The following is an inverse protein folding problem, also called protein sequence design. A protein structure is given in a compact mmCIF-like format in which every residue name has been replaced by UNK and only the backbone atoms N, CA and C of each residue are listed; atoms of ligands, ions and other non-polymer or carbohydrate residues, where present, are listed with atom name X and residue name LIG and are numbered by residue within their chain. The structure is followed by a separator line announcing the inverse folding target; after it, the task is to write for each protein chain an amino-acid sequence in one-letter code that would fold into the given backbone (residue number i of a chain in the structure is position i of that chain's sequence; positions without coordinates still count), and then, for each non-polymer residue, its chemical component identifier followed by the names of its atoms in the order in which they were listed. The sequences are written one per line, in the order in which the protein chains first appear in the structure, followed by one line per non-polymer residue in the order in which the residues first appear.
data_IF_098040933975
#
_entry.id   IF_098040933975
#
_cell.length_a   1.000
_cell.length_b   1.000
_cell.length_c   1.000
_cell.angle_alpha   90.00
_cell.angle_beta   90.00
_cell.angle_gamma   90.00
#
_symmetry.space_group_name_H-M   'P 1'
#
loop_
_entity.id
_entity.type
_entity.pdbx_description
1 polymer ?
#
# COMPACT_ATOMS: atom_id res chain seq x y z
N UNK A 1 42.94 28.32 55.49
CA UNK A 1 42.45 29.25 55.09
C UNK A 1 41.09 28.64 54.48
N UNK A 2 40.44 28.34 55.14
CA UNK A 2 38.96 27.68 55.36
C UNK A 2 37.97 27.52 54.33
N UNK A 3 37.57 26.23 54.40
CA UNK A 3 36.48 25.42 55.30
C UNK A 3 35.34 26.56 54.47
N UNK A 4 34.44 25.89 53.44
CA UNK A 4 32.89 26.29 53.69
C UNK A 4 32.44 23.89 53.12
N UNK A 5 32.36 23.57 54.18
CA UNK A 5 31.95 22.24 54.16
C UNK A 5 30.37 22.77 54.83
N UNK A 6 29.09 22.43 53.99
CA UNK A 6 27.97 21.95 54.86
C UNK A 6 27.25 22.68 54.09
N UNK A 7 25.89 21.82 53.57
CA UNK A 7 24.63 21.90 53.59
C UNK A 7 24.03 21.16 52.55
N UNK A 8 24.31 19.55 53.00
CA UNK A 8 23.25 18.70 52.05
C UNK A 8 22.42 18.80 53.66
N UNK A 9 20.95 19.48 52.45
CA UNK A 9 19.74 19.16 53.24
C UNK A 9 19.16 18.43 52.18
N UNK A 10 18.73 16.93 53.00
CA UNK A 10 17.91 16.09 52.24
C UNK A 10 16.79 16.35 52.84
N UNK A 11 15.67 17.27 51.87
CA UNK A 11 14.79 16.88 51.52
C UNK A 11 13.86 16.04 51.23
N UNK A 12 13.61 14.88 52.37
CA UNK A 12 12.54 13.60 52.19
C UNK A 12 11.41 14.28 51.91
N UNK A 13 11.54 14.02 50.33
CA UNK A 13 9.21 14.65 49.85
C UNK A 13 8.80 12.97 50.20
N UNK A 14 8.72 12.87 51.06
CA UNK A 14 7.67 11.71 51.99
C UNK A 14 6.29 12.48 51.52
N UNK A 15 5.78 12.01 50.44
CA UNK A 15 4.40 12.66 50.37
C UNK A 15 3.80 13.08 48.67
N UNK A 16 4.62 12.85 47.85
CA UNK A 16 4.81 12.79 46.28
C UNK A 16 3.72 11.42 46.16
N UNK A 17 2.12 11.38 46.14
CA UNK A 17 1.70 10.80 45.48
C UNK A 17 1.91 10.25 44.33
N UNK A 18 2.42 9.20 44.38
CA UNK A 18 2.65 8.36 42.97
C UNK A 18 1.65 8.38 41.95
N UNK A 19 1.43 9.28 41.44
CA UNK A 19 0.29 8.71 40.48
C UNK A 19 0.62 7.40 39.43
N UNK A 20 0.06 6.73 39.64
CA UNK A 20 0.04 5.37 38.54
C UNK A 20 -0.80 5.94 37.66
N UNK A 21 -0.10 6.37 36.36
CA UNK A 21 -0.08 6.76 35.04
C UNK A 21 -1.62 5.77 34.36
N UNK A 22 -0.71 4.62 34.41
CA UNK A 22 -1.62 3.39 34.05
C UNK A 22 -3.35 3.65 34.83
N UNK A 23 -3.70 4.25 35.99
CA UNK A 23 -4.52 4.23 36.95
C UNK A 23 -5.13 5.39 36.35
N UNK A 24 -4.48 6.55 35.73
CA UNK A 24 -5.53 7.49 35.60
C UNK A 24 -6.03 7.32 34.33
N UNK A 25 -5.02 6.33 33.61
CA UNK A 25 -5.89 6.59 32.26
C UNK A 25 -6.72 5.80 31.80
N UNK A 26 -6.78 4.37 32.54
CA UNK A 26 -8.13 3.40 32.86
C UNK A 26 -8.96 3.87 33.21
N UNK A 27 -9.16 5.17 34.34
CA UNK A 27 -10.17 6.02 35.05
C UNK A 27 -10.88 6.94 33.71
N UNK A 28 -9.93 7.57 33.66
CA UNK A 28 -9.88 8.64 32.22
C UNK A 28 -11.35 7.67 31.03
N UNK A 29 -10.50 7.06 30.46
CA UNK A 29 -11.04 5.91 29.74
C UNK A 29 -12.71 5.33 30.25
N UNK A 30 -12.73 5.05 31.18
CA UNK A 30 -13.47 4.60 32.03
C UNK A 30 -14.64 5.88 31.52
N UNK A 31 -14.47 7.13 32.72
CA UNK A 31 -15.12 8.43 32.21
C UNK A 31 -15.69 8.60 31.33
N UNK A 32 -14.76 8.90 30.17
CA UNK A 32 -15.15 9.14 28.77
C UNK A 32 -16.18 7.81 27.90
N UNK A 33 -16.38 6.23 28.45
CA UNK A 33 -17.24 5.51 27.96
C UNK A 33 -18.47 5.81 28.36
N UNK A 34 -18.63 5.62 30.28
CA UNK A 34 -19.15 6.22 30.51
C UNK A 34 -20.40 7.27 30.32
N UNK A 35 -19.92 8.08 29.94
CA UNK A 35 -20.20 9.68 29.27
C UNK A 35 -20.84 9.35 27.96
N UNK A 36 -20.07 8.86 26.95
CA UNK A 36 -20.55 8.81 25.64
C UNK A 36 -22.15 7.65 25.54
N UNK A 37 -21.79 6.50 26.38
CA UNK A 37 -23.15 5.67 26.89
C UNK A 37 -24.36 6.07 27.41
N UNK A 38 -23.93 6.88 28.52
CA UNK A 38 -25.24 7.99 28.89
C UNK A 38 -26.16 8.88 27.56
N UNK A 39 -24.99 9.26 26.85
CA UNK A 39 -25.41 10.64 26.11
C UNK A 39 -25.89 10.08 25.10
N UNK A 40 -25.69 8.65 24.45
CA UNK A 40 -25.74 7.76 23.73
C UNK A 40 -27.55 7.52 23.63
N UNK A 41 -27.74 7.05 24.83
CA UNK A 41 -29.02 6.42 25.85
C UNK A 41 -29.68 7.27 25.90
N UNK A 42 -29.20 8.60 26.54
CA UNK A 42 -30.09 9.94 26.31
C UNK A 42 -30.84 10.37 24.90
N UNK A 43 -29.96 10.38 23.98
CA UNK A 43 -30.72 10.57 22.73
C UNK A 43 -31.59 9.69 22.25
N UNK A 44 -31.51 8.86 22.34
CA UNK A 44 -32.32 7.64 22.04
C UNK A 44 -33.69 7.69 22.41
N UNK A 45 -33.27 7.85 23.86
CA UNK A 45 -34.74 8.24 24.84
C UNK A 45 -35.45 9.20 24.18
N UNK A 46 -34.83 10.61 23.85
CA UNK A 46 -35.44 12.02 23.35
C UNK A 46 -36.07 11.55 22.30
N UNK A 47 -35.44 10.66 20.88
CA UNK A 47 -36.05 10.42 19.82
C UNK A 47 -37.46 9.61 20.24
N UNK A 48 -37.08 8.63 20.88
CA UNK A 48 -38.25 8.33 21.59
C UNK A 48 -39.52 8.31 22.07
N UNK A 49 -39.27 9.75 22.74
CA UNK A 49 -40.25 10.76 23.32
C UNK A 49 -40.88 11.50 22.28
N UNK A 50 -39.93 11.89 21.02
CA UNK A 50 -40.46 12.71 20.14
C UNK A 50 -41.66 11.39 19.37
N UNK A 51 -41.07 10.63 18.83
CA UNK A 51 -41.79 9.76 17.84
C UNK A 51 -43.36 8.93 19.02
N UNK A 52 -43.23 9.14 19.93
CA UNK A 52 -44.33 8.97 21.13
C UNK A 52 -45.30 10.29 21.15
N UNK A 53 -44.68 11.64 20.64
CA UNK A 53 -45.38 12.93 21.56
C UNK A 53 -45.81 12.67 22.64
N UNK A 54 -44.83 12.45 23.47
CA UNK A 54 -44.76 12.39 24.91
C UNK A 54 -43.55 11.75 25.95
N UNK A 55 -43.26 12.63 26.31
CA UNK A 55 -41.90 11.93 27.53
C UNK A 55 -42.47 10.49 28.32
N UNK A 56 -41.77 9.42 28.57
CA UNK A 56 -41.97 8.43 29.82
C UNK A 56 -43.05 8.71 30.73
N UNK A 57 -43.57 8.29 31.04
CA UNK A 57 -44.96 8.12 32.17
C UNK A 57 -45.71 9.37 31.91
N UNK A 58 -45.31 10.47 31.23
CA UNK A 58 -46.72 11.77 30.75
C UNK A 58 -47.66 11.26 30.82
N UNK A 59 -48.86 11.87 31.12
CA UNK A 59 -50.17 12.08 30.59
C UNK A 59 -50.64 13.06 29.24
N UNK A 60 -50.08 13.10 28.10
CA UNK A 60 -50.87 13.84 26.94
C UNK A 60 -51.88 13.07 26.21
N UNK A 61 -53.02 14.10 25.74
CA UNK A 61 -53.97 13.86 24.82
C UNK A 61 -53.03 13.92 23.44
N UNK A 62 -51.77 13.94 23.19
CA UNK A 62 -51.08 14.58 21.84
C UNK A 62 -50.34 13.17 22.03
N UNK A 63 -50.48 12.23 23.07
CA UNK A 63 -49.48 11.10 22.58
C UNK A 63 -50.07 9.88 21.46
N UNK A 64 -48.75 9.81 20.62
CA UNK A 64 -48.80 8.75 19.22
C UNK A 64 -48.64 7.68 19.87
N UNK A 65 -48.10 6.85 20.63
CA UNK A 65 -47.52 5.41 21.03
C UNK A 65 -47.40 5.61 22.47
N UNK A 66 -47.12 4.11 22.59
CA UNK A 66 -46.25 3.87 24.20
C UNK A 66 -45.10 3.02 24.13
N UNK A 67 -44.61 3.12 25.48
CA UNK A 67 -43.23 2.38 24.99
C UNK A 67 -43.33 1.12 25.73
N UNK A 68 -42.83 0.18 24.79
CA UNK A 68 -42.94 -1.45 25.79
C UNK A 68 -41.37 -1.94 25.68
N UNK A 69 -40.56 -1.35 25.98
CA UNK A 69 -39.19 -1.48 27.13
C UNK A 69 -38.30 -1.38 26.62
N UNK A 70 -37.27 -1.69 26.52
CA UNK A 70 -35.99 -1.63 25.45
C UNK A 70 -35.49 -3.12 25.11
N UNK A 71 -34.33 -3.40 24.42
CA UNK A 71 -33.52 -3.88 24.03
C UNK A 71 -31.69 -3.98 24.15
N UNK A 72 -31.36 -4.29 24.50
CA UNK A 72 -29.77 -4.02 24.79
C UNK A 72 -28.60 -3.88 23.43
N UNK A 73 -27.90 -3.32 23.07
CA UNK A 73 -27.28 -3.46 21.80
C UNK A 73 -25.99 -3.29 22.34
N UNK A 74 -24.95 -3.85 21.53
CA UNK A 74 -23.18 -3.40 21.62
C UNK A 74 -23.02 -2.22 20.59
N UNK A 75 -22.36 -1.22 20.86
CA UNK A 75 -21.67 -0.52 19.65
C UNK A 75 -20.51 -0.54 20.33
N UNK A 76 -19.31 -0.57 19.73
CA UNK A 76 -17.90 -0.25 19.56
C UNK A 76 -17.43 1.16 19.29
N UNK A 77 -17.25 1.79 20.00
CA UNK A 77 -16.65 3.73 19.69
C UNK A 77 -15.33 3.54 19.86
N UNK A 78 -15.18 5.08 19.52
CA UNK A 78 -13.53 5.24 19.87
C UNK A 78 -13.62 5.04 21.22
N UNK A 79 -14.52 5.59 21.90
CA UNK A 79 -14.41 5.50 23.64
C UNK A 79 -14.28 3.96 24.37
N UNK A 80 -14.32 2.78 23.17
CA UNK A 80 -14.80 1.32 23.72
C UNK A 80 -15.61 1.06 23.48
N UNK A 81 -16.22 -0.04 23.89
CA UNK A 81 -17.62 -0.92 23.68
C UNK A 81 -19.20 -0.37 25.01
N UNK A 82 -19.98 0.45 24.35
CA UNK A 82 -20.85 0.74 25.15
C UNK A 82 -22.06 -0.04 24.86
N UNK A 83 -23.28 0.32 26.01
CA UNK A 83 -24.02 -1.02 25.85
C UNK A 83 -25.56 0.32 25.32
N UNK A 84 -26.28 0.08 24.47
CA UNK A 84 -27.35 0.94 23.82
C UNK A 84 -28.65 0.45 24.47
N UNK A 85 -29.29 1.12 25.16
CA UNK A 85 -30.87 0.91 25.33
C UNK A 85 -31.98 1.08 24.78
N UNK A 86 -31.99 0.48 23.40
CA UNK A 86 -32.71 0.93 22.40
C UNK A 86 -34.22 0.45 22.89
N UNK A 87 -34.95 2.05 22.39
CA UNK A 87 -36.45 1.64 22.75
C UNK A 87 -37.43 0.53 21.92
N UNK A 88 -38.17 0.43 22.40
CA UNK A 88 -39.51 -0.57 21.48
C UNK A 88 -40.55 0.20 22.23
N UNK A 89 -41.61 0.45 20.84
CA UNK A 89 -42.71 0.91 20.85
C UNK A 89 -43.33 0.28 20.21
N UNK A 90 -44.70 0.40 21.17
CA UNK A 90 -45.82 -0.46 20.93
C UNK A 90 -46.30 -0.94 19.77
N UNK A 91 -47.18 -0.30 18.83
CA UNK A 91 -47.21 0.10 17.39
C UNK A 91 -46.37 0.72 16.25
N UNK A 92 -45.68 1.22 16.38
CA UNK A 92 -44.58 2.10 15.76
C UNK A 92 -43.39 0.97 15.66
N UNK A 93 -42.58 1.02 14.69
CA UNK A 93 -41.08 0.90 14.44
C UNK A 93 -40.30 1.73 14.94
N UNK A 94 -39.59 1.62 15.85
CA UNK A 94 -38.64 2.53 16.55
C UNK A 94 -37.14 2.21 15.62
N UNK A 95 -37.53 3.19 14.67
CA UNK A 95 -36.03 3.45 13.69
C UNK A 95 -35.21 4.36 13.56
N UNK A 96 -34.10 4.46 14.31
CA UNK A 96 -33.20 5.28 15.19
C UNK A 96 -32.26 6.55 14.00
N UNK A 97 -32.46 7.60 13.74
CA UNK A 97 -31.31 8.39 13.28
C UNK A 97 -29.69 8.55 13.64
N UNK A 98 -29.48 7.85 15.00
CA UNK A 98 -28.51 7.97 15.56
C UNK A 98 -27.27 7.45 15.31
N UNK A 99 -27.76 6.16 14.91
CA UNK A 99 -27.30 4.56 14.82
C UNK A 99 -28.03 3.80 13.73
N UNK A 100 -27.30 3.32 12.41
CA UNK A 100 -27.92 2.92 11.59
C UNK A 100 -28.22 1.37 12.06
N UNK A 101 -29.84 0.78 12.09
CA UNK A 101 -29.47 -0.29 11.50
C UNK A 101 -28.59 -1.70 11.53
N UNK A 102 -28.46 -2.13 12.24
CA UNK A 102 -27.67 -3.20 12.49
C UNK A 102 -26.07 -2.94 12.38
N UNK A 103 -25.84 -1.94 12.55
CA UNK A 103 -24.65 -1.30 12.62
C UNK A 103 -23.74 -1.84 13.99
N UNK A 104 -22.95 -2.62 13.78
CA UNK A 104 -22.05 -2.64 15.73
C UNK A 104 -21.01 -2.07 15.79
N UNK A 105 -20.66 -0.98 14.54
CA UNK A 105 -19.34 -0.35 14.97
C UNK A 105 -19.45 1.15 14.69
N UNK A 106 -18.99 2.26 15.11
CA UNK A 106 -19.25 3.60 15.00
C UNK A 106 -17.91 3.47 13.34
N UNK A 107 -18.93 4.70 12.47
CA UNK A 107 -18.07 4.69 11.04
C UNK A 107 -16.47 4.72 11.85
N UNK A 108 -15.90 5.36 12.29
CA UNK A 108 -14.66 6.60 12.28
C UNK A 108 -13.60 5.20 13.06
N UNK A 109 -14.46 4.02 13.81
CA UNK A 109 -13.58 3.09 14.24
C UNK A 109 -13.45 2.18 13.02
N UNK A 110 -14.52 1.86 12.11
CA UNK A 110 -14.64 1.05 11.02
C UNK A 110 -13.69 1.45 9.78
N UNK A 111 -13.77 2.69 9.64
CA UNK A 111 -12.41 3.82 8.76
C UNK A 111 -11.52 3.03 9.52
N UNK A 112 -10.67 3.58 10.78
CA UNK A 112 -9.36 3.53 11.36
C UNK A 112 -8.95 1.78 10.94
N UNK A 113 -9.86 1.04 11.29
CA UNK A 113 -9.32 0.04 10.85
C UNK A 113 -9.02 -0.77 8.88
N UNK A 114 -9.78 -0.24 8.47
CA UNK A 114 -9.48 0.40 7.12
C UNK A 114 -8.24 0.95 6.79
N UNK A 115 -8.12 2.00 7.03
CA UNK A 115 -6.62 2.74 7.12
C UNK A 115 -5.58 2.41 8.01
N UNK A 116 -5.56 1.40 8.73
CA UNK A 116 -4.49 0.31 9.17
C UNK A 116 -4.07 -0.94 8.52
N UNK A 117 -5.55 -1.07 8.03
CA UNK A 117 -5.01 -2.08 6.87
C UNK A 117 -4.69 -1.66 5.62
N UNK A 118 -4.55 -0.81 4.99
CA UNK A 118 -4.54 0.32 3.75
C UNK A 118 -2.92 0.78 3.89
N UNK A 119 -2.47 1.44 5.24
CA UNK A 119 -1.53 1.36 5.97
C UNK A 119 -0.30 0.40 6.32
N UNK A 120 -0.87 -0.91 5.94
CA UNK A 120 0.23 -2.02 5.76
C UNK A 120 0.50 -2.76 7.58
N UNK A 121 -0.47 -2.13 8.29
CA UNK A 121 -1.00 -3.55 9.48
C UNK A 121 -1.58 -4.95 9.64
N UNK A 122 -0.41 -5.76 9.90
CA UNK A 122 -1.11 -7.20 9.33
C UNK A 122 -2.78 -7.17 10.36
N UNK A 123 -3.41 -7.89 9.49
CA UNK A 123 -4.69 -8.18 10.62
C UNK A 123 -4.29 -8.71 11.88
N UNK A 124 -3.56 -9.97 12.63
CA UNK A 124 -3.17 -10.12 13.65
C UNK A 124 -2.95 -8.87 14.21
N UNK A 125 -1.87 -7.45 14.08
CA UNK A 125 -1.39 -7.16 14.54
C UNK A 125 -2.39 -5.35 14.89
N UNK A 126 -3.71 -5.86 14.23
CA UNK A 126 -4.56 -5.03 14.09
C UNK A 126 -5.55 -5.17 15.20
N UNK A 127 -5.58 -6.21 16.01
CA UNK A 127 -6.08 -7.05 17.29
C UNK A 127 -5.58 -6.53 18.46
N UNK A 128 -4.06 -6.77 18.71
CA UNK A 128 -3.45 -5.53 19.30
C UNK A 128 -3.88 -4.05 19.27
N UNK A 129 -3.28 -3.84 18.67
CA UNK A 129 -3.78 -2.26 18.21
C UNK A 129 -5.04 -1.75 19.04
N UNK A 130 -6.06 -2.74 18.47
CA UNK A 130 -7.54 -1.98 18.64
C UNK A 130 -7.88 -2.44 20.29
N UNK A 131 -7.33 -3.59 20.65
CA UNK A 131 -7.35 -3.47 22.36
C UNK A 131 -6.17 -2.52 23.29
N UNK A 132 -5.21 -1.80 22.29
CA UNK A 132 -4.32 -0.66 23.41
C UNK A 132 -5.44 0.19 23.42
N UNK A 133 -5.89 0.57 21.99
CA UNK A 133 -6.46 1.85 21.78
C UNK A 133 -8.24 2.04 22.47
N UNK A 134 -8.96 0.98 22.34
CA UNK A 134 -9.99 1.17 22.38
C UNK A 134 -10.53 -0.02 24.02
N UNK A 135 -9.80 -1.30 24.24
CA UNK A 135 -9.81 -1.54 25.49
C UNK A 135 -11.10 -3.15 24.68
N UNK A 136 -10.91 -3.36 23.52
CA UNK A 136 -11.81 -4.31 22.48
C UNK A 136 -10.97 -4.63 21.69
N UNK A 137 -11.04 -6.55 21.47
CA UNK A 137 -10.31 -6.86 20.42
C UNK A 137 -11.18 -7.07 19.13
N UNK A 138 -10.92 -6.76 18.10
CA UNK A 138 -11.22 -6.67 16.81
C UNK A 138 -11.30 -8.01 16.16
N UNK A 139 -11.76 -9.06 15.59
CA UNK A 139 -11.23 -9.63 15.37
C UNK A 139 -10.56 -10.43 14.03
N UNK A 140 -9.92 -10.62 13.38
CA UNK A 140 -9.35 -11.01 11.97
C UNK A 140 -10.20 -10.62 10.97
N UNK A 141 -11.18 -11.80 11.15
CA UNK A 141 -12.38 -12.25 10.33
C UNK A 141 -13.00 -10.52 9.94
N UNK A 142 -13.28 -9.94 10.91
CA UNK A 142 -13.92 -8.73 11.24
C UNK A 142 -13.34 -7.71 10.42
N UNK A 143 -11.86 -7.78 10.18
CA UNK A 143 -11.28 -6.76 9.08
C UNK A 143 -10.97 -7.48 8.08
N UNK A 144 -11.30 -8.69 8.00
CA UNK A 144 -11.34 -9.00 6.38
C UNK A 144 -12.57 -8.89 6.30
N UNK A 145 -13.78 -8.67 6.35
CA UNK A 145 -14.64 -8.39 5.96
C UNK A 145 -15.25 -7.02 5.84
N UNK A 146 -14.25 -6.39 6.56
CA UNK A 146 -14.33 -4.42 6.26
C UNK A 146 -13.91 -4.72 5.07
N UNK A 147 -12.37 -5.06 4.74
CA UNK A 147 -11.66 -5.13 3.87
C UNK A 147 -12.24 -5.27 2.60
N UNK A 148 -13.49 -6.42 2.34
CA UNK A 148 -13.91 -6.61 1.07
C UNK A 148 -14.63 -5.42 1.19
N UNK A 149 -15.49 -5.08 1.76
CA UNK A 149 -16.28 -3.68 1.12
C UNK A 149 -15.64 -2.60 0.38
N UNK A 150 -14.15 -2.68 1.13
CA UNK A 150 -12.87 -1.97 0.29
C UNK A 150 -12.51 -2.07 -1.08
N UNK A 151 -12.65 -3.54 -1.39
CA UNK A 151 -12.62 -4.20 -2.79
C UNK A 151 -13.18 -3.23 -3.89
N UNK A 152 -14.25 -2.84 -3.99
CA UNK A 152 -15.29 -1.77 -4.87
C UNK A 152 -14.34 -0.81 -5.18
N UNK A 153 -13.71 -0.42 -4.19
CA UNK A 153 -13.02 1.15 -4.11
C UNK A 153 -11.88 0.96 -4.80
N UNK A 154 -11.05 -0.16 -4.24
CA UNK A 154 -9.98 -0.18 -5.09
C UNK A 154 -9.68 -0.98 -6.07
N UNK A 155 -11.03 -1.35 -6.68
CA UNK A 155 -11.48 -1.70 -7.87
C UNK A 155 -11.53 -1.26 -8.80
N UNK A 156 -12.21 -0.04 -8.39
CA UNK A 156 -12.53 1.45 -9.12
C UNK A 156 -11.21 2.02 -9.45
N UNK A 157 -10.07 2.47 -8.20
CA UNK A 157 -9.40 3.00 -8.33
C UNK A 157 -8.16 2.38 -9.72
N UNK A 158 -7.97 0.94 -9.58
CA UNK A 158 -7.38 0.21 -10.21
C UNK A 158 -7.68 0.24 -11.53
N UNK A 159 -8.82 0.79 -11.93
CA UNK A 159 -9.48 0.31 -13.30
C UNK A 159 -9.92 1.95 -13.67
N UNK A 160 -9.32 3.02 -12.77
CA UNK A 160 -9.75 4.14 -13.35
C UNK A 160 -9.41 5.11 -14.84
N UNK A 161 -9.67 5.54 -15.53
CA UNK A 161 -9.17 6.05 -16.86
C UNK A 161 -7.85 6.43 -16.77
N UNK A 162 -6.98 6.70 -17.93
CA UNK A 162 -5.25 7.18 -17.37
C UNK A 162 -5.92 8.33 -18.22
N UNK A 163 -5.39 9.85 -17.44
CA UNK A 163 -5.72 11.10 -18.22
C UNK A 163 -4.32 11.76 -18.77
N UNK A 164 -4.12 12.06 -20.17
CA UNK A 164 -2.88 13.05 -20.30
C UNK A 164 -2.08 11.26 -21.21
N UNK A 165 -0.83 12.44 -21.16
CA UNK A 165 0.53 11.54 -21.94
C UNK A 165 1.49 11.03 -21.39
N UNK A 166 1.62 10.09 -20.92
CA UNK A 166 2.81 9.29 -19.70
C UNK A 166 3.89 8.88 -20.94
N UNK A 167 4.78 9.90 -21.62
CA UNK A 167 6.43 10.08 -22.36
C UNK A 167 7.09 8.79 -21.66
N UNK A 168 6.97 8.62 -20.51
CA UNK A 168 7.71 7.54 -19.71
C UNK A 168 7.09 6.21 -18.76
N UNK A 169 7.55 5.09 -19.36
CA UNK A 169 6.12 4.05 -18.59
C UNK A 169 7.61 3.33 -18.13
N UNK A 170 7.35 2.53 -17.20
CA UNK A 170 8.25 1.31 -15.93
C UNK A 170 7.05 0.38 -15.95
N UNK A 171 7.60 -0.63 -16.28
CA UNK A 171 6.79 -2.04 -16.04
C UNK A 171 7.94 -3.37 -15.30
N UNK A 172 7.27 -3.83 -14.48
CA UNK A 172 7.47 -5.17 -13.50
C UNK A 172 7.03 -5.86 -13.09
N UNK A 173 7.29 -7.09 -12.94
CA UNK A 173 6.57 -8.14 -12.16
C UNK A 173 6.97 -8.29 -10.40
N UNK A 174 5.83 -9.04 -10.05
CA UNK A 174 6.15 -9.43 -8.65
C UNK A 174 5.50 -10.73 -8.04
N UNK A 175 6.71 -11.73 -7.80
CA UNK A 175 5.94 -12.87 -7.57
C UNK A 175 5.83 -13.07 -6.32
N UNK A 176 4.34 -14.17 -6.22
CA UNK A 176 3.84 -13.93 -4.42
C UNK A 176 3.29 -15.00 -4.42
N UNK A 177 3.15 -15.72 -3.07
CA UNK A 177 2.35 -17.27 -3.02
C UNK A 177 1.36 -17.11 -2.60
N UNK A 178 0.45 -18.14 -3.35
CA UNK A 178 -0.76 -18.16 -3.66
C UNK A 178 -1.19 -19.93 -3.01
N UNK A 179 -2.59 -20.30 -2.54
CA UNK A 179 -3.04 -21.06 -2.35
C UNK A 179 -3.83 -21.69 -3.49
N UNK A 180 -3.82 -22.82 -3.74
CA UNK A 180 -4.63 -23.16 -5.45
C UNK A 180 -5.22 -24.62 -5.17
N UNK A 181 -6.07 -24.73 -5.23
CA UNK A 181 -6.79 -26.34 -4.48
C UNK A 181 -5.75 -27.13 -3.61
N UNK A 182 -5.16 -26.34 -2.61
CA UNK A 182 -4.51 -27.14 -1.81
C UNK A 182 -3.00 -27.16 -1.70
N UNK A 183 -2.65 -26.70 -3.17
CA UNK A 183 -1.17 -26.35 -3.54
C UNK A 183 -0.70 -25.17 -3.18
N UNK A 184 0.51 -24.63 -3.60
CA UNK A 184 1.38 -23.39 -3.58
C UNK A 184 1.61 -23.25 -4.81
N UNK A 185 1.50 -22.45 -5.19
CA UNK A 185 1.65 -21.67 -6.46
C UNK A 185 1.85 -20.49 -6.24
N UNK A 186 2.89 -19.77 -7.16
CA UNK A 186 3.47 -18.60 -7.52
C UNK A 186 2.56 -17.72 -8.34
N UNK A 187 2.12 -16.65 -8.19
CA UNK A 187 1.45 -15.90 -8.95
C UNK A 187 2.03 -14.75 -9.11
N UNK A 188 2.44 -14.05 -10.83
CA UNK A 188 2.49 -12.75 -10.96
C UNK A 188 1.94 -11.54 -10.49
N UNK A 189 1.95 -10.36 -10.48
CA UNK A 189 1.35 -9.56 -10.01
C UNK A 189 2.24 -8.02 -10.88
N UNK A 190 1.38 -7.71 -12.22
CA UNK A 190 2.12 -7.14 -12.98
C UNK A 190 1.67 -5.87 -12.61
N UNK A 191 2.65 -4.43 -12.77
CA UNK A 191 2.96 -3.10 -12.23
C UNK A 191 3.38 -2.36 -13.33
N UNK A 192 2.71 -0.76 -12.92
CA UNK A 192 3.00 -0.45 -14.46
C UNK A 192 3.38 1.21 -13.57
N UNK A 193 4.17 1.76 -13.82
CA UNK A 193 4.09 3.55 -13.91
C UNK A 193 4.09 4.24 -15.10
N UNK A 194 3.72 5.46 -14.88
CA UNK A 194 4.28 6.01 -16.11
C UNK A 194 4.69 7.97 -15.11
N UNK A 195 5.15 8.16 -16.06
CA UNK A 195 5.70 9.63 -15.86
C UNK A 195 4.99 10.90 -17.36
N UNK A 196 3.79 11.60 -15.81
CA UNK A 196 3.04 12.74 -17.05
C UNK A 196 4.06 13.94 -17.54
N UNK A 197 3.63 14.32 -18.23
CA UNK A 197 4.25 15.97 -18.72
C UNK A 197 4.27 16.99 -17.56
N UNK A 198 3.61 16.56 -16.78
CA UNK A 198 4.44 17.52 -15.58
C UNK A 198 5.76 16.84 -14.60
N UNK A 199 6.15 16.15 -15.33
CA UNK A 199 6.95 14.90 -14.63
C UNK A 199 7.15 14.59 -13.38
N UNK A 200 5.70 14.39 -12.65
CA UNK A 200 5.36 13.68 -11.82
C UNK A 200 4.67 12.37 -12.36
N UNK A 201 5.16 11.12 -11.47
CA UNK A 201 4.96 9.56 -11.52
C UNK A 201 3.46 9.50 -10.96
N UNK A 202 3.16 8.70 -11.86
CA UNK A 202 1.42 7.92 -11.40
C UNK A 202 1.77 6.52 -11.99
N UNK A 203 0.90 5.49 -10.23
CA UNK A 203 0.27 4.12 -10.80
C UNK A 203 -0.65 4.00 -11.88
N UNK A 204 0.45 3.52 -13.28
CA UNK A 204 -0.92 3.52 -14.32
C UNK A 204 -2.28 2.34 -14.09
N UNK A 205 -1.56 0.93 -13.51
CA UNK A 205 -2.16 -0.26 -13.46
C UNK A 205 -1.18 -1.18 -12.46
N UNK A 206 -1.91 -2.23 -12.02
CA UNK A 206 -1.81 -3.41 -10.83
C UNK A 206 -2.27 -4.40 -11.73
N UNK A 207 -2.00 -5.78 -12.36
CA UNK A 207 -3.24 -6.89 -12.56
C UNK A 207 -2.81 -8.20 -12.06
N UNK A 208 -3.24 -9.13 -11.72
CA UNK A 208 -2.39 -10.10 -11.80
C UNK A 208 -2.37 -11.04 -12.74
N UNK A 209 -1.20 -11.49 -13.26
CA UNK A 209 -0.43 -12.43 -14.69
C UNK A 209 -0.92 -13.99 -13.20
N UNK A 210 -1.05 -14.92 -14.60
CA UNK A 210 -0.49 -16.51 -14.27
C UNK A 210 1.15 -16.77 -14.30
N UNK A 211 1.50 -16.09 -14.85
CA UNK A 211 2.84 -15.63 -15.11
C UNK A 211 3.65 -14.64 -15.60
N UNK A 212 4.96 -14.59 -15.76
CA UNK A 212 5.19 -12.71 -16.84
C UNK A 212 5.48 -13.76 -18.05
N UNK A 213 4.74 -14.43 -18.52
CA UNK A 213 4.62 -14.68 -20.19
C UNK A 213 4.48 -13.60 -20.73
N UNK A 214 4.31 -14.06 -22.42
CA UNK A 214 3.86 -12.97 -23.25
C UNK A 214 2.32 -12.73 -23.01
N UNK A 215 1.81 -13.79 -22.86
CA UNK A 215 0.10 -13.63 -23.01
C UNK A 215 -0.19 -12.62 -21.82
N UNK A 216 0.08 -12.65 -20.73
CA UNK A 216 -0.24 -12.09 -19.24
C UNK A 216 0.45 -10.05 -19.96
N UNK A 217 1.51 -9.99 -20.08
CA UNK A 217 2.01 -8.69 -20.76
C UNK A 217 0.91 -8.34 -21.85
N UNK A 218 0.70 -8.78 -22.76
CA UNK A 218 -0.22 -8.42 -23.73
C UNK A 218 -1.67 -8.20 -23.11
N UNK A 219 -1.96 -8.82 -22.12
CA UNK A 219 -3.67 -8.41 -21.77
C UNK A 219 -2.84 -7.18 -20.96
N UNK A 220 -2.03 -7.23 -20.10
CA UNK A 220 -2.20 -5.90 -19.06
C UNK A 220 -1.93 -4.32 -19.81
N UNK A 221 -1.24 -4.79 -21.34
CA UNK A 221 -0.79 -3.48 -22.30
C UNK A 221 -1.90 -3.04 -22.78
N UNK A 222 -2.53 -4.24 -23.36
CA UNK A 222 -4.00 -3.67 -23.91
C UNK A 222 -4.72 -3.25 -23.16
N UNK A 223 -5.45 -4.01 -21.81
CA UNK A 223 -5.49 -2.61 -20.35
C UNK A 223 -5.93 -1.21 -20.29
N UNK A 224 -4.41 -1.14 -20.42
CA UNK A 224 -3.91 0.10 -19.94
C UNK A 224 -3.73 0.96 -21.34
N UNK A 225 -3.76 0.49 -22.37
CA UNK A 225 -4.58 0.97 -23.82
C UNK A 225 -5.62 1.49 -23.71
N UNK A 226 -6.29 0.41 -23.52
CA UNK A 226 -7.80 0.67 -23.52
C UNK A 226 -8.67 1.84 -22.44
N UNK A 227 -7.63 1.78 -20.97
CA UNK A 227 -8.09 2.85 -19.99
C UNK A 227 -7.32 4.07 -20.61
N UNK A 228 -6.88 4.38 -21.61
CA UNK A 228 -5.84 5.98 -22.10
C UNK A 228 -4.64 6.15 -22.29
N UNK A 229 -4.13 5.07 -21.85
CA UNK A 229 -2.51 5.51 -22.31
C UNK A 229 -2.21 5.47 -23.50
N UNK A 230 -1.54 6.68 -23.35
CA UNK A 230 -0.77 7.37 -24.67
C UNK A 230 0.36 8.07 -24.77
N UNK A 231 1.18 8.53 -25.81
CA UNK A 231 1.93 9.45 -25.57
C UNK A 231 3.18 8.83 -25.28
N UNK A 232 3.55 7.09 -24.91
CA UNK A 232 4.46 6.63 -24.91
C UNK A 232 5.57 6.62 -25.98
N UNK A 233 6.82 7.07 -25.25
CA UNK A 233 7.90 7.31 -25.95
C UNK A 233 9.17 5.90 -25.39
N UNK A 234 9.38 5.45 -24.22
CA UNK A 234 10.21 4.93 -23.72
C UNK A 234 9.57 4.33 -22.60
N UNK A 235 10.06 2.87 -22.97
CA UNK A 235 9.35 1.58 -21.85
C UNK A 235 10.76 1.31 -21.02
N UNK A 236 10.51 1.16 -19.73
CA UNK A 236 11.78 0.76 -19.12
C UNK A 236 11.65 -0.27 -18.36
N UNK A 237 12.35 -1.77 -18.62
CA UNK A 237 11.97 -2.76 -17.76
C UNK A 237 13.14 -3.47 -17.56
N UNK A 238 13.35 -5.03 -17.01
CA UNK A 238 14.32 -5.94 -17.19
C UNK A 238 13.70 -6.78 -18.48
N UNK A 239 15.19 -7.25 -18.74
CA UNK A 239 14.59 -7.92 -19.85
C UNK A 239 13.61 -9.36 -20.12
N UNK A 240 12.24 -9.33 -20.39
CA UNK A 240 11.52 -10.81 -20.06
C UNK A 240 11.35 -10.28 -21.74
N UNK A 241 11.16 -11.90 -22.21
CA UNK A 241 10.79 -11.56 -23.64
C UNK A 241 9.85 -10.99 -24.34
N UNK A 242 8.95 -12.10 -23.43
CA UNK A 242 7.57 -11.70 -23.25
C UNK A 242 6.58 -10.15 -23.24
N UNK A 243 7.49 -9.65 -22.55
CA UNK A 243 7.31 -8.64 -22.07
C UNK A 243 7.87 -7.22 -23.62
N UNK A 244 8.95 -7.39 -23.70
CA UNK A 244 9.39 -7.12 -24.76
C UNK A 244 8.65 -6.88 -26.18
N UNK A 245 8.57 -8.33 -26.72
CA UNK A 245 7.20 -8.28 -27.65
C UNK A 245 5.83 -7.63 -27.43
N UNK A 246 5.41 -7.84 -26.17
CA UNK A 246 4.19 -7.02 -26.08
C UNK A 246 3.90 -5.67 -25.95
N UNK A 247 5.20 -5.47 -25.54
CA UNK A 247 5.77 -3.52 -26.31
C UNK A 247 5.95 -3.24 -27.41
N UNK A 248 6.87 -3.90 -28.20
CA UNK A 248 6.51 -3.29 -29.26
C UNK A 248 5.35 -3.72 -30.35
N UNK A 249 4.54 -4.46 -29.86
CA UNK A 249 2.82 -4.57 -30.45
C UNK A 249 1.91 -3.89 -29.87
N UNK A 250 2.23 -3.04 -28.96
CA UNK A 250 1.37 -2.47 -28.50
C UNK A 250 1.26 -0.86 -28.24
N UNK A 251 2.82 -0.79 -28.39
CA UNK A 251 3.67 0.89 -28.60
C UNK A 251 4.49 1.07 -29.12
N UNK A 252 4.33 0.56 -30.92
CA UNK A 252 5.70 0.59 -31.93
C UNK A 252 6.30 1.82 -32.00
N UNK A 253 5.93 2.68 -31.67
CA UNK A 253 6.36 3.90 -31.50
C UNK A 253 7.09 4.12 -30.21
N UNK A 254 7.04 3.29 -29.36
CA UNK A 254 7.76 3.49 -27.87
C UNK A 254 9.44 2.79 -28.17
N UNK A 255 10.39 3.18 -28.26
CA UNK A 255 11.87 2.35 -27.83
C UNK A 255 11.89 1.47 -26.23
N UNK A 256 12.26 0.40 -26.45
CA UNK A 256 12.76 -0.39 -25.15
C UNK A 256 14.06 0.39 -24.48
N UNK A 257 14.15 0.49 -23.18
CA UNK A 257 15.03 0.37 -22.57
C UNK A 257 15.02 -0.32 -21.40
N UNK A 258 16.44 -1.70 -21.57
CA UNK A 258 16.34 -2.39 -20.55
C UNK A 258 17.19 -1.54 -19.18
N UNK A 259 16.89 -1.99 -18.27
CA UNK A 259 17.42 -1.89 -16.85
C UNK A 259 18.65 -2.00 -16.78
N UNK A 260 19.23 -0.86 -16.25
CA UNK A 260 20.70 -1.09 -16.80
C UNK A 260 21.29 -1.78 -15.36
N UNK A 261 20.78 -1.49 -13.97
CA UNK A 261 20.88 -2.21 -13.01
C UNK A 261 20.79 -3.63 -13.04
N UNK A 262 20.18 -3.98 -13.69
CA UNK A 262 19.38 -5.65 -13.94
C UNK A 262 20.85 -6.01 -15.10
N UNK A 263 21.16 -5.52 -16.13
CA UNK A 263 21.78 -5.61 -17.22
C UNK A 263 23.37 -5.94 -16.17
N UNK A 264 23.72 -5.02 -15.41
CA UNK A 264 25.03 -5.05 -14.86
C UNK A 264 24.93 -6.68 -14.02
N UNK A 265 23.76 -6.88 -13.14
CA UNK A 265 23.61 -7.83 -12.35
C UNK A 265 24.16 -9.17 -12.87
N UNK A 266 23.42 -9.26 -14.49
CA UNK A 266 23.54 -10.22 -15.51
C UNK A 266 24.64 -10.57 -15.54
N UNK A 267 25.45 -9.29 -15.96
CA UNK A 267 27.08 -9.49 -16.41
C UNK A 267 27.88 -9.98 -15.28
N UNK A 268 27.46 -9.69 -13.73
CA UNK A 268 28.54 -10.03 -12.73
C UNK A 268 28.03 -11.39 -12.52
N UNK A 269 26.73 -11.91 -12.69
CA UNK A 269 26.30 -13.66 -12.82
C UNK A 269 27.18 -14.32 -12.69
N UNK A 270 28.14 -14.11 -13.92
CA UNK A 270 29.33 -14.69 -15.05
C UNK A 270 30.80 -14.44 -14.49
N UNK A 271 30.74 -13.31 -13.46
CA UNK A 271 32.04 -12.68 -12.87
C UNK A 271 32.47 -13.54 -11.73
N UNK A 272 33.95 -13.59 -11.68
CA UNK A 272 34.33 -14.50 -10.39
C UNK A 272 33.84 -13.53 -9.42
N UNK A 273 33.93 -13.50 -8.15
CA UNK A 273 33.95 -12.98 -6.81
C UNK A 273 35.34 -11.77 -6.61
N UNK A 274 36.29 -12.27 -7.26
CA UNK A 274 37.81 -11.35 -7.01
C UNK A 274 37.39 -9.95 -8.00
N UNK A 275 37.12 -10.47 -8.91
CA UNK A 275 36.98 -9.47 -10.81
C UNK A 275 36.21 -8.82 -10.36
N UNK A 276 34.71 -9.00 -9.37
CA UNK A 276 33.94 -8.07 -9.56
C UNK A 276 33.87 -6.36 -9.91
N UNK A 277 34.63 -5.95 -8.38
CA UNK A 277 34.86 -4.69 -8.32
C UNK A 277 35.51 -4.00 -9.79
N UNK A 278 36.44 -4.64 -10.40
CA UNK A 278 37.30 -4.48 -11.37
C UNK A 278 35.94 -4.24 -12.85
N UNK A 279 35.48 -5.25 -13.15
CA UNK A 279 34.37 -5.42 -14.02
C UNK A 279 32.94 -4.13 -14.00
N UNK A 280 32.59 -4.07 -12.59
CA UNK A 280 31.83 -2.92 -12.20
C UNK A 280 32.24 -1.37 -12.54
N UNK A 281 33.80 -1.22 -12.15
CA UNK A 281 34.11 -0.10 -12.89
C UNK A 281 34.32 0.02 -14.70
N UNK A 282 34.66 -1.03 -15.02
CA UNK A 282 34.47 -1.17 -16.42
C UNK A 282 32.93 -1.24 -17.15
N UNK A 283 31.94 -1.58 -16.79
CA UNK A 283 30.61 -1.70 -16.77
C UNK A 283 30.43 -0.30 -16.74
N UNK A 284 30.60 0.63 -15.67
CA UNK A 284 29.79 2.47 -15.24
C UNK A 284 30.62 3.30 -16.60
N UNK A 285 32.02 3.03 -16.69
CA UNK A 285 32.71 3.52 -17.94
C UNK A 285 31.68 3.60 -18.79
N UNK A 286 31.23 2.62 -19.40
CA UNK A 286 30.23 2.76 -20.87
C UNK A 286 29.16 3.68 -20.60
N UNK A 287 28.04 3.33 -19.76
CA UNK A 287 27.38 4.75 -19.18
C UNK A 287 27.77 6.05 -18.56
N UNK A 288 28.37 6.45 -18.44
CA UNK A 288 29.45 7.65 -18.44
C UNK A 288 29.93 8.10 -19.57
N UNK A 289 29.52 8.26 -20.85
CA UNK A 289 29.72 8.80 -21.68
C UNK A 289 28.71 9.56 -22.41
N UNK A 290 29.04 10.62 -23.03
CA UNK A 290 28.59 11.61 -23.46
C UNK A 290 27.48 11.27 -24.45
N UNK A 291 27.31 10.47 -25.32
CA UNK A 291 26.49 10.19 -25.90
C UNK A 291 26.62 8.36 -26.29
N UNK A 292 25.59 7.69 -27.59
CA UNK A 292 25.37 6.92 -27.28
C UNK A 292 26.41 6.32 -28.73
N UNK A 293 27.38 6.81 -28.91
CA UNK A 293 28.49 6.23 -30.12
C UNK A 293 29.67 6.26 -29.05
N UNK A 294 29.85 6.98 -28.26
CA UNK A 294 31.13 7.22 -27.39
C UNK A 294 30.80 5.98 -26.10
N UNK A 295 29.49 5.46 -26.18
CA UNK A 295 29.13 4.39 -25.16
C UNK A 295 29.71 2.99 -25.46
N UNK A 296 29.02 2.94 -26.99
CA UNK A 296 29.10 1.76 -27.86
C UNK A 296 30.81 1.34 -27.62
N UNK A 297 31.50 2.34 -28.99
CA UNK A 297 32.73 2.38 -28.63
C UNK A 297 33.74 1.67 -27.40
N UNK A 298 33.06 2.79 -26.17
CA UNK A 298 33.85 2.00 -25.12
C UNK A 298 33.22 0.42 -24.48
N UNK A 299 31.88 0.00 -24.85
CA UNK A 299 31.52 -0.94 -24.85
C UNK A 299 32.43 -2.07 -25.40
N UNK A 300 33.04 -1.95 -26.95
CA UNK A 300 33.43 -2.60 -27.67
C UNK A 300 35.12 -2.79 -26.82
N UNK A 301 35.91 -1.76 -26.17
CA UNK A 301 36.95 -1.84 -25.65
C UNK A 301 37.01 -2.76 -24.59
N UNK A 302 35.83 -2.27 -23.69
CA UNK A 302 35.57 -3.64 -22.18
C UNK A 302 35.02 -4.52 -22.79
N UNK A 303 34.64 -5.19 -23.76
CA UNK A 303 34.61 -6.35 -24.25
C UNK A 303 35.73 -7.11 -24.48
N UNK A 304 36.78 -6.64 -25.09
CA UNK A 304 38.41 -6.78 -25.90
C UNK A 304 38.82 -7.22 -24.37
N UNK A 305 38.94 -6.17 -23.25
CA UNK A 305 39.25 -6.25 -22.32
C UNK A 305 39.00 -7.57 -21.04
N UNK A 306 37.18 -7.90 -21.07
CA UNK A 306 36.98 -8.53 -20.66
C UNK A 306 37.66 -9.98 -21.31
N UNK A 307 37.78 -10.31 -22.63
CA UNK A 307 38.33 -11.27 -23.41
C UNK A 307 39.51 -11.24 -23.14
N UNK A 308 40.46 -10.32 -22.56
CA UNK A 308 41.94 -10.57 -22.62
C UNK A 308 42.08 -11.26 -20.72
N UNK A 309 41.07 -10.84 -20.44
CA UNK A 309 40.98 -11.24 -18.61
C UNK A 309 40.68 -12.74 -18.48
N UNK A 310 40.25 -13.42 -19.40
CA UNK A 310 39.58 -14.90 -19.78
C UNK A 310 38.11 -14.82 -19.04
N UNK A 311 37.33 -13.80 -19.38
CA UNK A 311 35.83 -13.13 -18.87
C UNK A 311 35.06 -13.14 -20.23
N UNK A 312 35.26 -14.27 -21.28
CA UNK A 312 35.03 -14.44 -22.43
C UNK A 312 33.07 -14.34 -22.74
N UNK A 313 32.15 -14.96 -21.10
CA UNK A 313 30.67 -15.39 -21.27
C UNK A 313 30.32 -13.47 -20.66
N UNK A 314 31.08 -12.80 -20.09
CA UNK A 314 30.63 -11.70 -19.98
C UNK A 314 30.95 -10.44 -20.74
N UNK A 315 32.04 -11.09 -21.59
CA UNK A 315 32.56 -10.28 -22.62
C UNK A 315 31.13 -10.07 -24.07
N UNK A 316 30.38 -11.42 -23.68
CA UNK A 316 29.77 -12.31 -25.01
C UNK A 316 28.14 -10.81 -24.20
N UNK A 317 27.95 -11.27 -23.04
CA UNK A 317 27.12 -10.13 -22.48
C UNK A 317 26.68 -9.28 -22.79
N UNK A 318 28.31 -8.47 -22.54
CA UNK A 318 28.11 -6.90 -22.71
C UNK A 318 28.18 -6.76 -24.25
N UNK A 319 28.72 -7.25 -25.26
CA UNK A 319 28.49 -7.16 -26.81
C UNK A 319 26.85 -7.41 -27.29
N UNK A 320 26.71 -8.01 -26.54
CA UNK A 320 24.69 -8.87 -27.31
C UNK A 320 23.80 -7.78 -26.67
N UNK A 321 24.01 -7.15 -25.37
CA UNK A 321 22.98 -6.26 -24.34
C UNK A 321 23.51 -5.02 -24.03
N UNK A 322 24.42 -5.01 -24.57
CA UNK A 322 24.68 -3.04 -24.18
C UNK A 322 23.71 -2.03 -24.97
N UNK A 323 23.39 -2.38 -26.49
CA UNK A 323 22.59 -1.47 -26.94
C UNK A 323 21.03 -1.12 -26.44
N UNK A 324 20.23 -2.70 -25.89
CA UNK A 324 19.40 -2.56 -25.28
C UNK A 324 19.33 -1.28 -23.87
N UNK A 325 20.67 -0.99 -23.57
CA UNK A 325 20.78 -0.06 -21.94
C UNK A 325 20.92 1.27 -22.21
N UNK A 326 21.07 1.72 -23.76
CA UNK A 326 21.53 2.76 -24.42
C UNK A 326 20.49 3.29 -24.74
N UNK A 327 19.45 3.34 -25.05
CA UNK A 327 17.98 3.55 -25.37
C UNK A 327 17.73 5.20 -24.44
N UNK A 328 18.22 5.38 -23.34
CA UNK A 328 18.10 6.49 -22.66
C UNK A 328 18.45 7.66 -23.66
N UNK A 329 19.72 7.39 -24.30
CA UNK A 329 20.66 8.56 -24.51
C UNK A 329 19.79 9.14 -25.74
N UNK A 330 18.58 8.70 -26.21
CA UNK A 330 17.96 9.64 -27.26
C UNK A 330 17.50 10.37 -26.73
N UNK A 331 16.85 10.76 -25.48
CA UNK A 331 16.17 11.69 -24.40
C UNK A 331 16.35 12.61 -24.29
N UNK A 332 16.36 14.03 -23.60
CA UNK A 332 17.00 15.10 -22.83
C UNK A 332 18.10 14.61 -21.95
N UNK A 333 19.08 14.90 -21.75
CA UNK A 333 20.05 14.68 -20.88
C UNK A 333 20.12 14.65 -19.03
N UNK A 334 18.79 15.87 -18.92
CA UNK A 334 18.96 15.77 -17.67
C UNK A 334 17.65 14.70 -17.07
N UNK A 335 17.15 13.87 -18.30
CA UNK A 335 16.45 12.80 -17.57
C UNK A 335 17.02 11.38 -17.98
N UNK A 336 18.24 11.35 -17.96
CA UNK A 336 18.86 10.22 -18.19
C UNK A 336 19.06 9.36 -16.66
N UNK A 337 19.32 10.00 -15.65
CA UNK A 337 19.72 9.22 -14.47
C UNK A 337 18.14 8.82 -14.01
N UNK A 338 17.23 8.98 -14.60
CA UNK A 338 16.03 8.60 -14.18
C UNK A 338 15.52 7.13 -14.83
N UNK A 339 15.41 7.33 -16.59
CA UNK A 339 15.17 6.89 -17.55
C UNK A 339 15.80 5.64 -17.14
N UNK A 340 17.57 5.70 -17.19
CA UNK A 340 18.09 4.42 -17.25
C UNK A 340 17.96 3.21 -16.61
N UNK A 341 17.38 3.56 -15.38
CA UNK A 341 17.08 2.25 -14.54
C UNK A 341 15.44 1.91 -14.26
N UNK A 342 14.93 0.65 -13.70
CA UNK A 342 13.40 0.96 -12.73
C UNK A 342 13.67 1.02 -11.45
N UNK A 343 14.67 1.85 -11.11
CA UNK A 343 14.54 1.85 -9.54
C UNK A 343 13.58 2.53 -8.97
N UNK A 344 12.76 3.33 -9.58
CA UNK A 344 11.55 3.83 -9.06
C UNK A 344 10.69 2.58 -8.85
N UNK A 345 10.31 2.17 -9.78
CA UNK A 345 9.75 0.46 -9.83
C UNK A 345 10.11 -0.33 -8.25
N UNK A 346 11.23 -0.58 -8.78
CA UNK A 346 12.21 -1.45 -7.64
C UNK A 346 11.79 -0.92 -6.11
N UNK A 347 11.66 0.02 -5.92
CA UNK A 347 11.55 0.70 -4.51
C UNK A 347 10.03 0.27 -3.86
N UNK A 348 9.25 0.65 -4.65
CA UNK A 348 7.64 0.22 -4.46
C UNK A 348 7.17 -1.40 -4.50
N UNK A 349 7.93 -2.15 -5.46
CA UNK A 349 8.14 -3.43 -5.27
C UNK A 349 8.90 -3.80 -3.64
N UNK A 350 9.87 -3.57 -3.63
CA UNK A 350 10.02 -3.65 -2.18
C UNK A 350 9.14 -3.40 -0.83
N UNK A 351 8.56 -2.56 -0.91
CA UNK A 351 7.70 -1.93 -0.15
C UNK A 351 6.30 -2.93 0.23
N UNK A 352 6.02 -3.27 -1.48
CA UNK A 352 5.03 -4.51 -1.26
C UNK A 352 5.53 -5.53 -1.13
N UNK A 353 7.29 -6.14 -1.49
CA UNK A 353 7.37 -7.21 -0.70
C UNK A 353 7.40 -7.58 0.55
N UNK A 354 7.96 -6.68 0.94
CA UNK A 354 7.79 -6.22 2.77
C UNK A 354 6.22 -6.36 3.07
N UNK A 355 5.42 -6.01 2.53
CA UNK A 355 4.27 -5.92 3.10
C UNK A 355 3.72 -7.40 2.77
N UNK A 356 3.62 -7.63 1.59
CA UNK A 356 2.94 -8.98 1.39
C UNK A 356 3.85 -10.34 2.30
N UNK A 357 5.23 -10.40 2.63
CA UNK A 357 5.76 -11.53 3.24
C UNK A 357 5.22 -11.66 4.56
N UNK A 358 4.59 -10.76 5.19
CA UNK A 358 4.09 -10.99 6.48
C UNK A 358 2.71 -11.66 6.49
N UNK A 359 2.01 -11.83 4.86
CA UNK A 359 0.99 -12.65 5.04
C UNK A 359 1.26 -14.08 4.35
N UNK A 360 2.71 -14.32 3.96
CA UNK A 360 3.10 -15.67 3.57
C UNK A 360 2.63 -15.90 2.71
N UNK A 361 1.27 -16.82 2.95
CA UNK A 361 0.27 -17.71 1.58
C UNK A 361 -0.65 -16.50 1.52
N UNK A 362 -0.99 -16.27 0.11
CA UNK A 362 -2.90 -15.99 0.21
C UNK A 362 -3.65 -17.18 -0.18
N UNK A 363 -4.71 -16.86 0.44
CA UNK A 363 -6.01 -17.72 -0.03
C UNK A 363 -6.09 -18.03 -1.66
N UNK A 364 -6.06 -16.55 -2.49
CA UNK A 364 -7.05 -16.53 -3.88
C UNK A 364 -5.88 -15.38 -4.19
N UNK A 365 -5.71 -15.12 -5.35
CA UNK A 365 -5.58 -14.17 -6.24
C UNK A 365 -5.68 -13.21 -6.40
N UNK A 366 -7.19 -12.87 -5.88
CA UNK A 366 -7.87 -11.50 -5.80
C UNK A 366 -7.48 -10.95 -4.40
N UNK A 367 -7.20 -11.59 -3.45
CA UNK A 367 -6.96 -11.50 -2.10
C UNK A 367 -5.83 -10.57 -2.32
N UNK A 368 -4.50 -11.68 -3.05
CA UNK A 368 -3.12 -11.01 -2.97
C UNK A 368 -3.18 -9.59 -3.66
N UNK A 369 -4.29 -9.87 -5.10
CA UNK A 369 -4.03 -8.18 -5.75
C UNK A 369 -4.62 -7.24 -5.01
N UNK A 370 -5.77 -7.38 -4.72
CA UNK A 370 -6.37 -6.57 -3.78
C UNK A 370 -5.00 -5.88 -2.50
N UNK A 371 -4.55 -6.63 -1.81
CA UNK A 371 -3.33 -5.88 -0.85
C UNK A 371 -2.50 -5.12 -1.34
N UNK A 372 -2.00 -5.72 -2.34
CA UNK A 372 -0.74 -4.36 -3.48
C UNK A 372 -1.50 -3.56 -4.22
N UNK A 373 -2.66 -3.90 -4.42
CA UNK A 373 -3.29 -2.26 -5.26
C UNK A 373 -3.68 -1.23 -4.01
N UNK A 374 -4.45 -1.97 -3.16
CA UNK A 374 -4.33 -1.16 -1.71
C UNK A 374 -3.43 -0.53 -1.58
N UNK A 375 -2.37 -0.88 -1.11
CA UNK A 375 -0.58 -0.66 -0.54
C UNK A 375 -0.58 0.70 -2.00
N UNK A 376 -0.51 0.74 -3.46
CA UNK A 376 -0.24 1.03 -4.43
C UNK A 376 -0.78 1.97 -4.07
N UNK A 377 -2.31 2.17 -4.61
CA UNK A 377 -3.36 3.53 -3.97
C UNK A 377 -2.96 4.34 -2.25
N UNK A 378 -2.26 3.64 -1.58
CA UNK A 378 -1.93 4.45 -0.43
C UNK A 378 -0.69 5.22 -0.67
N UNK A 379 0.44 4.30 -1.72
CA UNK A 379 2.16 4.82 -1.89
C UNK A 379 0.94 6.27 -2.59
N UNK A 380 0.32 5.87 -3.95
CA UNK A 380 -0.40 7.18 -4.74
C UNK A 380 -0.64 8.50 -3.70
N UNK A 381 -1.19 8.26 -3.20
CA UNK A 381 -1.74 9.07 -1.93
C UNK A 381 -0.79 10.11 -1.43
N UNK A 382 0.81 9.71 -1.29
CA UNK A 382 1.58 10.19 -0.51
C UNK A 382 2.54 10.99 -1.63
N UNK A 383 3.47 11.96 -0.77
CA UNK A 383 4.75 12.67 -1.51
C UNK A 383 5.45 12.12 -2.71
N UNK A 384 5.02 10.70 -2.61
CA UNK A 384 5.89 9.94 -3.79
C UNK A 384 5.00 10.44 -5.25
N UNK A 385 3.37 10.14 -5.45
CA UNK A 385 2.48 10.64 -6.46
C UNK A 385 2.26 11.96 -6.47
N UNK A 386 2.97 12.82 -5.73
CA UNK A 386 2.82 14.33 -5.54
C UNK A 386 3.84 15.20 -5.78
#
# INVERSE_FOLDING_TARGET
MDNVAGLASGANFEGVIKIEEEKIRSHVNQVVRETVEQTLNGLLQAEADELCGAKRYARSPERLDTRAGHYDRQLHTQAGEVTLQVPRLRNLPFETEIIERYRRRESSVEEALVEMYLAGVSVRRVEDITEALWGTRVSPSTVSELNQKIYVQIEAWRNRPIEGQHAYVYLDGIWLKRSWGGEVKNVAVLVAIGVREDGYREILGVVEGLKEDTESWRNFLRHLKQRGLQGVRLIVSDKCLGLVEAAGEFYPDATWQRCMVHWYRNVMSVVPRSKVKEVMAMLKAIHAQEDRQAARDKAGLVSEKLDAMRLSQAATVVRDGVDETLSYMAFPREHWTRIRTNNVLERIMREIRRRTRVVGNFPDGKSALMLVAARLRHIAGTRWGK
#
